data_IF_810549594697
#
_entry.id   IF_810549594697
#
_cell.length_a   1.000
_cell.length_b   1.000
_cell.length_c   1.000
_cell.angle_alpha   90.00
_cell.angle_beta   90.00
_cell.angle_gamma   90.00
#
_symmetry.space_group_name_H-M   'P 1'
#
loop_
_entity.id
_entity.type
_entity.pdbx_description
1 polymer ?
#
# COMPACT_ATOMS: atom_id res chain seq x y z
N UNK A 1 13.43 -25.40 4.74
CA UNK A 1 13.72 -24.51 3.08
C UNK A 1 11.99 -25.08 2.63
N UNK A 2 11.01 -24.80 2.89
CA UNK A 2 9.59 -24.86 2.09
C UNK A 2 8.95 -23.84 2.61
N UNK A 3 7.74 -23.33 2.09
CA UNK A 3 6.99 -22.72 2.10
C UNK A 3 7.21 -21.19 1.79
N UNK A 4 6.80 -20.78 0.28
CA UNK A 4 7.27 -19.31 0.45
C UNK A 4 6.35 -18.47 0.93
N UNK A 5 6.62 -17.77 1.41
CA UNK A 5 5.70 -16.69 2.66
C UNK A 5 4.77 -15.94 1.67
N UNK A 6 3.40 -15.85 2.19
CA UNK A 6 2.49 -15.11 1.37
C UNK A 6 2.34 -14.03 2.60
N UNK A 7 3.17 -13.32 1.95
CA UNK A 7 3.13 -11.84 2.91
C UNK A 7 2.17 -10.67 2.22
N UNK A 8 1.05 -11.13 2.62
CA UNK A 8 -0.45 -10.26 2.67
C UNK A 8 -0.63 -9.20 3.46
N UNK A 9 -0.97 -8.50 3.04
CA UNK A 9 -1.30 -6.67 3.82
C UNK A 9 -2.88 -6.24 3.24
N UNK A 10 -3.27 -5.33 4.18
CA UNK A 10 -4.48 -4.41 3.50
C UNK A 10 -3.90 -3.26 3.12
N UNK A 11 -3.83 -2.32 2.25
CA UNK A 11 -3.89 -1.46 1.46
C UNK A 11 -4.97 -0.58 1.83
N UNK A 12 -4.96 0.57 2.16
CA UNK A 12 -6.12 1.58 2.70
C UNK A 12 -4.92 3.65 2.17
N UNK A 13 -6.25 4.28 1.60
CA UNK A 13 -5.98 5.39 1.91
C UNK A 13 -6.94 5.90 2.06
N UNK A 14 -7.00 6.94 3.21
CA UNK A 14 -7.75 7.61 4.40
C UNK A 14 -7.86 9.01 3.98
N UNK A 15 -8.97 9.72 3.53
CA UNK A 15 -8.88 11.24 3.81
C UNK A 15 -10.01 11.09 5.17
N UNK A 16 -8.90 11.82 6.15
CA UNK A 16 -9.71 11.98 7.50
C UNK A 16 -11.19 12.29 7.72
N UNK A 17 -12.17 11.35 7.51
CA UNK A 17 -13.21 11.59 8.30
C UNK A 17 -13.86 10.18 9.22
N UNK A 18 -13.27 10.40 10.30
CA UNK A 18 -14.38 9.45 11.00
C UNK A 18 -13.96 8.02 11.05
N UNK A 19 -13.90 7.05 12.35
CA UNK A 19 -12.88 5.47 12.52
C UNK A 19 -14.65 4.61 12.48
N UNK A 20 -14.31 3.28 12.26
CA UNK A 20 -15.00 1.86 12.35
C UNK A 20 -14.05 1.22 11.98
N UNK A 21 -14.32 0.04 12.91
CA UNK A 21 -13.60 -1.15 12.83
C UNK A 21 -14.38 -2.18 12.33
N UNK A 22 -13.80 -3.43 11.70
CA UNK A 22 -14.14 -4.86 11.06
C UNK A 22 -13.63 -5.67 11.00
N UNK A 23 -13.57 -6.77 11.40
CA UNK A 23 -12.89 -8.26 10.94
C UNK A 23 -12.98 -9.19 9.42
N UNK A 24 -12.31 -9.55 8.66
CA UNK A 24 -12.97 -10.39 7.91
C UNK A 24 -12.54 -11.47 7.46
N UNK A 25 -12.31 -12.59 7.49
CA UNK A 25 -12.12 -14.22 6.83
C UNK A 25 -12.69 -14.61 5.51
N UNK A 26 -11.41 -14.73 4.55
CA UNK A 26 -12.01 -15.92 3.48
C UNK A 26 -10.80 -16.70 2.94
N UNK A 27 -11.02 -17.81 2.51
CA UNK A 27 -10.33 -19.04 2.12
C UNK A 27 -9.53 -18.74 0.52
N UNK A 28 -8.65 -19.38 0.27
CA UNK A 28 -8.00 -19.41 -0.82
C UNK A 28 -6.69 -19.28 -1.12
N UNK A 29 -5.57 -19.94 -1.59
CA UNK A 29 -4.22 -19.51 -1.93
C UNK A 29 -3.93 -19.77 -3.32
N UNK A 30 -4.25 -18.47 -3.47
CA UNK A 30 -3.74 -17.72 -5.19
C UNK A 30 -2.27 -17.80 -4.67
N UNK A 31 -1.35 -17.90 -6.16
CA UNK A 31 -0.10 -17.26 -5.86
C UNK A 31 0.03 -15.77 -6.27
N UNK A 32 -0.49 -15.16 -6.50
CA UNK A 32 -0.30 -13.74 -7.03
C UNK A 32 -2.12 -13.09 -6.35
N UNK A 33 -1.89 -11.97 -5.84
CA UNK A 33 -3.31 -11.06 -5.69
C UNK A 33 -4.09 -10.92 -6.91
N UNK A 34 -5.16 -10.27 -6.79
CA UNK A 34 -6.05 -9.74 -7.99
C UNK A 34 -5.53 -8.50 -9.02
N UNK A 35 -4.78 -8.10 -8.46
CA UNK A 35 -4.01 -6.40 -8.71
C UNK A 35 -2.87 -6.73 -9.45
N UNK A 36 -1.88 -8.20 -9.10
CA UNK A 36 -1.14 -8.12 -10.25
C UNK A 36 -1.44 -8.32 -11.76
N UNK A 37 -0.79 -8.19 -12.42
CA UNK A 37 0.72 -7.79 -12.48
C UNK A 37 0.75 -6.05 -12.12
N UNK A 38 1.58 -5.38 -10.96
CA UNK A 38 1.56 -4.37 -10.42
C UNK A 38 3.34 -3.89 -9.94
N UNK A 39 4.36 -4.42 -10.51
CA UNK A 39 5.55 -3.99 -10.31
C UNK A 39 6.04 -2.59 -10.81
N UNK A 40 5.59 -1.99 -12.11
CA UNK A 40 6.03 -0.85 -11.85
C UNK A 40 5.20 -0.14 -12.12
N UNK A 41 5.72 1.27 -11.54
CA UNK A 41 4.65 2.40 -11.83
C UNK A 41 4.01 2.30 -13.12
N UNK A 42 4.08 2.34 -14.32
CA UNK A 42 3.36 2.35 -15.47
C UNK A 42 2.12 1.27 -15.13
N UNK A 43 1.91 0.33 -14.86
CA UNK A 43 1.12 -1.17 -14.14
C UNK A 43 -0.09 -0.90 -13.13
N UNK A 44 0.67 0.74 -12.41
CA UNK A 44 -0.20 1.04 -10.89
C UNK A 44 -1.62 0.74 -11.13
N UNK A 45 -1.82 0.33 -10.37
CA UNK A 45 -3.75 0.28 -9.99
C UNK A 45 -4.48 1.12 -9.34
N UNK A 46 -5.73 1.74 -9.78
CA UNK A 46 -6.21 2.77 -9.46
C UNK A 46 -6.85 2.34 -7.87
N UNK A 47 -6.39 2.88 -6.64
CA UNK A 47 -7.14 3.09 -5.45
C UNK A 47 -8.04 4.13 -5.60
N UNK A 48 -9.49 3.47 -4.59
CA UNK A 48 -10.10 4.15 -4.65
C UNK A 48 -10.08 4.78 -3.36
N UNK A 49 -9.82 6.23 -2.85
CA UNK A 49 -10.17 6.78 -1.67
C UNK A 49 -10.88 6.72 -0.96
N UNK A 50 -11.36 6.27 0.37
CA UNK A 50 -12.17 5.65 1.25
C UNK A 50 -13.08 4.68 0.55
N UNK A 51 -12.53 3.62 0.24
CA UNK A 51 -13.32 2.49 -0.53
C UNK A 51 -14.00 1.70 0.65
N UNK A 52 -15.16 0.94 0.40
CA UNK A 52 -15.32 0.25 1.79
C UNK A 52 -14.90 -0.96 2.21
N UNK A 53 -14.30 -1.36 0.84
CA UNK A 53 -13.36 -2.43 1.03
C UNK A 53 -12.22 -2.11 0.42
N UNK A 54 -11.44 -2.42 1.42
CA UNK A 54 -9.48 -2.04 1.10
C UNK A 54 -9.14 -2.91 0.07
N UNK A 55 -7.82 -2.61 -0.48
CA UNK A 55 -7.21 -3.51 -1.34
C UNK A 55 -6.34 -4.62 -0.49
N UNK A 56 -6.10 -5.90 -0.80
CA UNK A 56 -5.82 -7.04 -0.11
C UNK A 56 -4.86 -7.32 -1.60
N UNK A 57 -3.61 -7.00 -1.02
CA UNK A 57 -2.30 -7.28 -1.75
C UNK A 57 -1.53 -8.03 -0.65
N UNK A 58 -0.37 -8.80 -2.01
CA UNK A 58 0.62 -10.08 -1.19
C UNK A 58 1.68 -9.84 -1.95
N UNK A 59 2.98 -9.44 -1.38
CA UNK A 59 3.97 -9.74 -2.10
C UNK A 59 4.38 -11.36 -2.42
N UNK A 60 4.36 -12.17 -3.65
CA UNK A 60 4.22 -13.04 -4.03
C UNK A 60 5.30 -13.77 -4.65
N UNK A 61 6.52 -13.30 -5.34
CA UNK A 61 7.55 -13.68 -5.26
C UNK A 61 8.79 -12.45 -4.44
N UNK A 62 9.64 -12.63 -4.68
CA UNK A 62 11.30 -12.19 -4.74
C UNK A 62 11.88 -10.82 -5.51
N UNK A 63 10.91 -9.79 -4.53
CA UNK A 63 11.64 -8.34 -5.37
C UNK A 63 10.38 -7.73 -5.96
N UNK A 64 9.08 -8.42 -5.48
CA UNK A 64 7.92 -7.54 -5.51
C UNK A 64 7.70 -6.68 -4.97
N UNK A 65 6.84 -5.57 -6.03
CA UNK A 65 6.46 -4.38 -5.30
C UNK A 65 5.35 -3.98 -5.80
N UNK A 66 3.78 -3.64 -5.06
CA UNK A 66 2.86 -3.05 -5.20
C UNK A 66 2.68 -1.75 -5.73
N UNK A 67 2.46 -0.75 -6.76
CA UNK A 67 2.56 -0.18 -6.92
C UNK A 67 0.79 0.13 -7.30
N UNK A 68 0.07 1.19 -7.02
CA UNK A 68 -1.43 1.80 -6.86
C UNK A 68 -1.00 3.47 -6.89
N UNK A 69 -2.20 3.82 -7.38
CA UNK A 69 -2.15 5.36 -7.50
C UNK A 69 -3.60 5.65 -7.01
N UNK A 70 -3.48 7.22 -6.52
CA UNK A 70 -4.88 7.71 -6.53
C UNK A 70 -4.90 9.29 -7.12
N UNK A 71 -6.02 9.79 -7.23
CA UNK A 71 -5.99 11.24 -7.75
C UNK A 71 -6.27 12.13 -6.56
N UNK A 72 -5.32 13.09 -6.10
CA UNK A 72 -4.79 13.58 -5.29
C UNK A 72 -5.87 15.41 -5.19
N UNK A 73 -6.16 15.86 -4.56
CA UNK A 73 -6.84 17.06 -4.34
C UNK A 73 -5.84 17.79 -3.81
N UNK A 74 -5.26 19.34 -4.11
CA UNK A 74 -5.01 20.56 -3.44
C UNK A 74 -5.25 20.67 -2.00
N UNK A 75 -4.63 20.86 -1.00
CA UNK A 75 -5.24 21.39 0.20
C UNK A 75 -5.83 20.09 0.92
N UNK A 76 -5.85 18.97 0.39
CA UNK A 76 -6.44 17.56 1.52
C UNK A 76 -5.16 16.97 2.12
N UNK A 77 -5.45 16.51 2.92
CA UNK A 77 -4.11 15.47 3.55
C UNK A 77 -4.96 13.91 4.03
N UNK A 78 -4.01 13.19 3.54
CA UNK A 78 -4.04 11.72 2.87
C UNK A 78 -3.21 10.79 3.88
N UNK A 79 -3.90 9.93 4.31
CA UNK A 79 -3.05 8.90 5.21
C UNK A 79 -3.04 7.66 4.18
N UNK A 80 -2.31 7.27 4.03
CA UNK A 80 -1.64 6.03 3.03
C UNK A 80 -1.52 5.12 4.31
N UNK A 81 -1.41 4.16 4.30
CA UNK A 81 -1.92 2.87 5.34
C UNK A 81 -1.24 1.42 4.99
N UNK A 82 -0.52 0.53 5.11
CA UNK A 82 -0.34 -0.81 5.35
C UNK A 82 -0.43 -1.34 6.86
N UNK A 83 -1.79 -2.42 6.79
CA UNK A 83 -2.03 -2.62 7.93
C UNK A 83 -2.04 -4.32 7.96
N UNK A 84 -2.32 -4.99 8.82
CA UNK A 84 -2.54 -6.15 9.04
C UNK A 84 -1.31 -7.09 8.59
N UNK A 85 -0.61 -6.87 8.34
CA UNK A 85 1.10 -7.38 8.15
C UNK A 85 1.14 -8.73 8.40
N UNK A 86 1.07 -9.78 7.59
CA UNK A 86 1.30 -11.09 7.80
C UNK A 86 3.49 -10.93 8.86
N UNK A 87 3.33 -12.83 9.61
CA UNK A 87 4.43 -12.58 10.35
C UNK A 87 5.79 -12.11 9.79
N UNK A 88 6.35 -12.01 8.36
CA UNK A 88 7.42 -11.60 7.82
C UNK A 88 7.46 -10.53 6.88
N UNK A 89 6.23 -9.76 7.35
CA UNK A 89 5.85 -8.40 6.44
C UNK A 89 6.59 -7.38 6.07
N UNK A 90 7.83 -7.24 6.53
CA UNK A 90 8.34 -5.64 6.81
C UNK A 90 8.54 -5.09 5.46
N UNK A 91 7.30 -3.68 5.97
CA UNK A 91 7.04 -2.81 4.64
C UNK A 91 7.47 -1.51 4.63
N UNK A 92 8.02 -1.11 3.06
CA UNK A 92 8.32 0.04 3.55
C UNK A 92 7.15 1.39 2.06
N UNK A 93 6.58 2.04 2.49
CA UNK A 93 5.38 3.01 1.66
C UNK A 93 6.23 4.15 1.75
N UNK A 94 6.45 4.13 -0.10
CA UNK A 94 7.25 5.43 -0.56
C UNK A 94 5.78 6.30 -1.56
N UNK A 95 5.70 7.43 -1.35
CA UNK A 95 4.69 8.31 -1.96
C UNK A 95 5.75 8.81 -2.98
N UNK A 96 5.15 8.84 -4.57
CA UNK A 96 5.61 9.29 -5.63
C UNK A 96 4.90 10.32 -6.33
N UNK A 97 5.32 11.68 -6.44
CA UNK A 97 4.94 12.81 -7.52
C UNK A 97 4.03 12.34 -8.97
N UNK A 98 3.14 13.00 -9.62
CA UNK A 98 2.59 12.76 -10.33
C UNK A 98 3.39 12.86 -11.87
N UNK A 99 5.10 12.78 -11.69
CA UNK A 99 5.84 12.23 -12.72
C UNK A 99 5.94 10.69 -12.91
N UNK A 100 5.38 10.48 -12.04
CA UNK A 100 5.48 8.19 -11.39
C UNK A 100 6.84 8.22 -10.48
N UNK A 101 7.89 9.15 -10.89
CA UNK A 101 9.07 8.74 -10.50
C UNK A 101 10.25 9.47 -9.35
N UNK A 102 9.49 10.80 -9.06
CA UNK A 102 10.14 11.58 -7.48
C UNK A 102 9.27 11.00 -6.33
N UNK A 103 10.36 11.01 -5.65
CA UNK A 103 9.96 10.61 -4.45
C UNK A 103 9.33 11.81 -3.91
N UNK A 104 8.23 11.91 -2.88
CA UNK A 104 8.34 13.18 -2.46
C UNK A 104 7.98 12.66 -0.63
N UNK A 105 7.93 11.19 -0.36
CA UNK A 105 7.78 10.69 1.20
C UNK A 105 8.16 9.22 1.10
N UNK A 106 8.77 8.88 2.26
CA UNK A 106 8.48 7.36 2.82
C UNK A 106 8.51 7.06 4.51
N UNK A 107 8.00 5.95 4.09
CA UNK A 107 7.57 5.84 5.52
C UNK A 107 8.22 4.14 6.32
N UNK A 108 8.73 3.97 6.96
CA UNK A 108 9.53 2.64 7.51
C UNK A 108 9.88 2.61 8.95
N UNK A 109 8.67 1.97 9.78
CA UNK A 109 8.85 2.36 11.01
C UNK A 109 9.49 1.82 11.80
N UNK A 110 10.71 1.75 12.07
CA UNK A 110 12.04 1.01 12.69
C UNK A 110 11.53 0.28 13.70
N UNK A 111 12.03 -1.19 13.85
CA UNK A 111 12.09 -1.81 15.01
C UNK A 111 10.85 -2.91 15.52
N UNK A 112 9.90 -2.85 14.78
CA UNK A 112 8.91 -3.58 14.91
C UNK A 112 8.42 -4.19 13.44
N UNK A 113 8.94 -5.65 12.92
CA UNK A 113 8.38 -6.00 11.17
C UNK A 113 7.27 -6.03 10.89
N UNK A 114 6.46 -5.91 12.29
CA UNK A 114 4.91 -6.39 11.92
C UNK A 114 3.92 -4.94 12.25
N UNK A 115 4.91 -3.79 12.81
CA UNK A 115 3.62 -2.72 12.94
C UNK A 115 3.07 -2.30 11.47
N UNK A 116 2.05 -1.56 11.82
CA UNK A 116 1.43 -1.02 10.50
C UNK A 116 2.01 0.54 10.35
N UNK A 117 2.48 0.83 9.11
CA UNK A 117 2.82 1.42 8.43
C UNK A 117 1.64 2.69 7.82
N UNK A 118 2.38 3.96 8.03
CA UNK A 118 0.73 5.21 8.31
C UNK A 118 2.00 6.30 8.08
N UNK A 119 2.08 6.53 6.22
CA UNK A 119 2.23 7.76 5.74
C UNK A 119 1.35 9.07 5.57
N UNK A 120 1.53 9.77 6.64
CA UNK A 120 0.69 11.23 6.64
C UNK A 120 0.97 12.32 5.48
N UNK A 121 0.28 12.69 4.51
CA UNK A 121 1.13 13.50 3.51
C UNK A 121 0.14 14.65 3.47
N UNK A 122 0.42 15.97 2.51
CA UNK A 122 -0.20 17.09 2.12
C UNK A 122 -0.23 17.53 1.30
N UNK A 123 -1.51 17.28 0.12
CA UNK A 123 -1.25 17.34 -0.81
C UNK A 123 -1.40 18.96 -1.37
N UNK A 124 0.01 19.25 -2.01
CA UNK A 124 -0.22 20.91 -2.38
C UNK A 124 -0.54 20.96 -4.30
N UNK A 125 -0.39 20.23 -4.75
CA UNK A 125 -1.18 20.47 -6.32
C UNK A 125 -1.83 19.12 -6.26
N UNK A 126 -2.88 19.45 -7.10
CA UNK A 126 -4.01 18.15 -7.74
C UNK A 126 -3.29 17.32 -8.46
N UNK A 127 -3.85 16.17 -8.73
CA UNK A 127 -3.01 15.33 -9.78
C UNK A 127 -3.00 13.55 -9.12
N UNK A 128 -2.71 12.72 -10.19
CA UNK A 128 -2.11 11.44 -9.68
C UNK A 128 -1.47 10.71 -9.60
N UNK A 129 -1.34 10.67 -8.16
CA UNK A 129 -0.19 10.04 -7.34
C UNK A 129 0.28 8.39 -7.45
N UNK A 130 1.68 8.30 -7.22
CA UNK A 130 1.87 7.02 -7.26
C UNK A 130 2.69 6.79 -5.93
N UNK A 131 1.99 5.42 -5.39
CA UNK A 131 2.25 4.72 -4.01
C UNK A 131 2.78 3.37 -4.28
N UNK A 132 3.94 3.31 -3.62
CA UNK A 132 4.97 1.54 -3.80
C UNK A 132 4.88 1.46 -2.38
N UNK A 133 4.46 0.26 -2.54
CA UNK A 133 4.91 -1.10 -1.37
C UNK A 133 6.15 -2.02 -1.94
N UNK A 134 6.86 -2.01 -0.89
CA UNK A 134 7.59 -2.93 -1.24
C UNK A 134 8.19 -3.67 -0.17
N UNK A 135 8.44 -5.11 0.09
CA UNK A 135 9.51 -5.27 1.14
C UNK A 135 10.77 -4.70 1.62
N UNK A 136 10.65 -4.98 3.25
CA UNK A 136 11.92 -4.60 3.50
C UNK A 136 12.85 -5.49 3.90
N UNK A 137 14.45 -5.81 2.97
CA UNK A 137 15.50 -6.47 3.57
C UNK A 137 15.05 -7.82 3.25
#
# INVERSE_FOLDING_TARGET
MNVKEKLCKIIRIIAIASWVIFAASITGAQLTDEYEDDDVFTQAKVIVINAEAPQRHNFHDTGDEDWIKFYGLAGQNYVIEASNLEANCDIVIELYDTNGASLLKEQDKEGDERADELLDWNCSEEGAYCVKYRHYG
#
